data_IF_810377044680
#
_entry.id   IF_810377044680
#
_cell.length_a   1.000
_cell.length_b   1.000
_cell.length_c   1.000
_cell.angle_alpha   90.00
_cell.angle_beta   90.00
_cell.angle_gamma   90.00
#
_symmetry.space_group_name_H-M   'P 1'
#
loop_
_entity.id
_entity.type
_entity.pdbx_description
1 polymer ?
#
# COMPACT_ATOMS: atom_id res chain seq x y z
N UNK A 1 -6.16 -44.91 -41.06
CA UNK A 1 -6.81 -43.72 -41.34
C UNK A 1 -6.35 -42.66 -39.93
N UNK A 2 -4.87 -42.92 -38.58
CA UNK A 2 -4.69 -42.31 -37.71
C UNK A 2 -3.71 -41.08 -37.95
N UNK A 3 -2.72 -41.17 -38.71
CA UNK A 3 -1.46 -40.80 -38.79
C UNK A 3 -2.24 -38.96 -39.75
N UNK A 4 -3.17 -38.95 -40.19
CA UNK A 4 -3.49 -37.70 -40.88
C UNK A 4 -3.95 -36.52 -39.85
N UNK A 5 -5.07 -37.05 -38.88
CA UNK A 5 -5.52 -36.49 -38.01
C UNK A 5 -4.12 -35.59 -36.71
N UNK A 6 -3.21 -36.44 -36.24
CA UNK A 6 -2.27 -35.94 -35.64
C UNK A 6 -1.02 -34.75 -36.60
N UNK A 7 -1.09 -35.02 -37.52
CA UNK A 7 -0.44 -33.60 -38.42
C UNK A 7 -1.19 -32.55 -38.65
N UNK A 8 -2.59 -32.31 -39.04
CA UNK A 8 -3.53 -31.56 -39.03
C UNK A 8 -3.46 -30.96 -37.33
N UNK A 9 -3.70 -31.64 -36.49
CA UNK A 9 -3.92 -30.99 -35.26
C UNK A 9 -2.53 -30.33 -34.39
N UNK A 10 -1.31 -30.55 -35.23
CA UNK A 10 -0.03 -30.16 -34.89
C UNK A 10 0.13 -28.93 -35.77
N UNK A 11 -0.30 -28.47 -37.04
CA UNK A 11 -0.59 -27.68 -37.82
C UNK A 11 -1.41 -26.57 -37.02
N UNK A 12 -2.77 -26.84 -36.36
CA UNK A 12 -3.66 -25.76 -35.63
C UNK A 12 -2.95 -25.28 -34.65
N UNK A 13 -2.14 -25.52 -33.63
CA UNK A 13 -1.17 -25.83 -32.47
C UNK A 13 -0.68 -24.96 -32.86
N UNK A 14 0.21 -24.94 -33.94
CA UNK A 14 1.58 -24.21 -34.20
C UNK A 14 0.85 -22.64 -34.91
N UNK A 15 0.13 -22.58 -35.71
CA UNK A 15 -0.68 -21.22 -36.22
C UNK A 15 -0.92 -20.39 -34.68
N UNK A 16 -1.74 -21.45 -33.73
CA UNK A 16 -2.08 -20.51 -32.94
C UNK A 16 -1.00 -20.15 -32.04
N UNK A 17 0.34 -20.50 -31.96
CA UNK A 17 1.30 -19.76 -31.01
C UNK A 17 1.99 -18.69 -31.88
N UNK A 18 1.49 -18.50 -33.14
CA UNK A 18 1.89 -17.47 -34.14
C UNK A 18 1.80 -16.54 -34.31
N UNK A 19 0.11 -16.49 -33.63
CA UNK A 19 -1.07 -15.43 -33.56
C UNK A 19 -0.67 -15.00 -32.20
N UNK A 20 0.13 -15.63 -30.89
CA UNK A 20 -0.12 -15.45 -30.23
C UNK A 20 1.37 -14.44 -29.89
N UNK A 21 2.51 -14.68 -30.52
CA UNK A 21 3.71 -13.92 -30.04
C UNK A 21 3.29 -12.93 -31.01
N UNK A 22 2.97 -12.56 -32.32
CA UNK A 22 2.84 -11.51 -32.91
C UNK A 22 2.27 -10.42 -32.51
N UNK A 23 1.25 -10.54 -31.61
CA UNK A 23 0.32 -10.00 -30.75
C UNK A 23 0.84 -9.42 -29.79
N UNK A 24 2.33 -9.93 -29.29
CA UNK A 24 2.66 -9.79 -27.98
C UNK A 24 4.43 -8.41 -27.96
N UNK A 25 4.38 -9.15 -29.24
CA UNK A 25 5.41 -8.10 -30.05
C UNK A 25 5.42 -6.62 -30.82
N UNK A 26 3.76 -6.66 -31.34
CA UNK A 26 3.07 -5.29 -31.91
C UNK A 26 3.10 -4.45 -30.68
N UNK A 27 2.99 -4.83 -29.39
CA UNK A 27 2.88 -3.41 -28.71
C UNK A 27 4.28 -2.67 -28.25
N UNK A 28 5.57 -2.97 -28.65
CA UNK A 28 6.54 -2.20 -28.57
C UNK A 28 6.82 -1.08 -29.55
N UNK A 29 6.72 -1.02 -30.69
CA UNK A 29 6.76 0.01 -31.40
C UNK A 29 5.86 0.64 -32.15
N UNK A 30 4.64 1.22 -31.13
CA UNK A 30 3.90 2.45 -31.88
C UNK A 30 4.47 3.98 -31.70
N UNK A 31 5.20 4.59 -32.73
CA UNK A 31 6.02 6.05 -32.45
C UNK A 31 4.32 6.85 -32.35
N UNK A 32 4.70 7.48 -31.50
CA UNK A 32 3.92 8.99 -31.11
C UNK A 32 3.06 9.38 -33.07
N UNK A 33 1.88 9.89 -32.77
CA UNK A 33 0.67 10.15 -33.24
C UNK A 33 -0.02 11.01 -32.75
N UNK A 34 0.22 12.38 -32.48
CA UNK A 34 -0.29 13.23 -31.93
C UNK A 34 -1.49 13.59 -32.85
N UNK A 35 -3.11 13.20 -31.78
CA UNK A 35 -3.90 13.80 -32.27
C UNK A 35 -4.68 14.54 -30.45
N UNK A 36 -4.07 15.29 -29.85
CA UNK A 36 -4.89 16.11 -28.91
C UNK A 36 -6.31 16.36 -29.64
N UNK A 37 -7.44 15.94 -29.64
CA UNK A 37 -8.65 16.42 -30.15
C UNK A 37 -9.01 16.64 -28.62
N UNK A 38 -9.22 18.02 -28.58
CA UNK A 38 -10.20 18.03 -27.58
C UNK A 38 -11.52 17.72 -27.12
N UNK A 39 -11.14 16.99 -25.62
CA UNK A 39 -12.25 16.31 -25.09
C UNK A 39 -12.17 16.86 -24.32
N UNK A 40 -13.37 18.08 -23.93
CA UNK A 40 -13.93 18.48 -22.68
C UNK A 40 -14.36 17.59 -21.63
N UNK A 41 -13.47 18.89 -20.24
CA UNK A 41 -14.36 18.49 -19.09
C UNK A 41 -15.03 17.36 -18.72
N UNK A 42 -13.82 16.02 -18.51
CA UNK A 42 -14.29 14.93 -17.58
C UNK A 42 -13.03 15.05 -16.32
N UNK A 43 -14.37 15.58 -15.47
CA UNK A 43 -13.60 15.58 -13.90
C UNK A 43 -12.40 14.61 -13.81
N UNK A 44 -11.01 15.44 -13.93
CA UNK A 44 -9.78 14.66 -13.39
C UNK A 44 -10.09 14.20 -11.56
N UNK A 45 -10.96 13.25 -11.34
CA UNK A 45 -10.95 12.28 -9.64
C UNK A 45 -9.30 12.31 -9.39
N UNK A 46 -8.97 13.44 -8.79
CA UNK A 46 -7.64 13.55 -8.17
C UNK A 46 -8.08 12.34 -6.65
N UNK A 47 -8.73 11.07 -6.87
CA UNK A 47 -9.28 10.51 -5.76
C UNK A 47 -8.22 9.16 -5.73
N UNK A 48 -6.91 9.63 -6.07
CA UNK A 48 -6.06 8.47 -5.34
C UNK A 48 -4.97 8.44 -4.35
N UNK A 49 -5.46 9.60 -3.76
CA UNK A 49 -4.10 10.10 -2.85
C UNK A 49 -4.00 9.61 -1.68
N UNK A 50 -5.60 9.12 -0.99
CA UNK A 50 -5.99 9.22 0.12
C UNK A 50 -7.10 7.87 0.52
N UNK A 51 -7.31 7.15 -0.43
CA UNK A 51 -8.06 5.95 -0.06
C UNK A 51 -7.89 4.72 0.47
N UNK A 52 -6.44 4.67 0.76
CA UNK A 52 -5.91 3.40 1.54
C UNK A 52 -5.17 3.63 2.35
N UNK A 53 -5.42 4.56 3.52
CA UNK A 53 -5.09 5.23 4.59
C UNK A 53 -5.23 3.92 5.55
N UNK A 54 -5.03 2.68 5.67
CA UNK A 54 -5.42 1.81 6.58
C UNK A 54 -4.97 2.83 8.41
N UNK A 55 -5.99 2.70 8.67
CA UNK A 55 -5.79 3.51 10.38
C UNK A 55 -4.67 2.69 11.47
N UNK A 56 -5.06 1.67 11.00
CA UNK A 56 -4.35 -0.01 12.25
C UNK A 56 -2.79 0.03 11.75
N UNK A 57 -2.39 0.83 10.70
CA UNK A 57 -1.12 0.87 9.85
C UNK A 57 -0.08 0.95 10.76
N UNK A 58 -0.18 2.12 11.67
CA UNK A 58 1.26 2.21 12.70
C UNK A 58 1.65 1.08 13.67
N UNK A 59 0.30 0.59 14.22
CA UNK A 59 0.26 -0.66 15.34
C UNK A 59 0.76 -1.87 14.34
N UNK A 60 -0.02 -2.10 13.41
CA UNK A 60 0.23 -3.76 12.26
C UNK A 60 1.75 -3.77 11.92
N UNK A 61 2.11 -2.09 10.95
CA UNK A 61 3.22 -2.04 10.66
C UNK A 61 4.72 -2.54 11.55
N UNK A 62 4.69 -1.47 13.24
CA UNK A 62 5.32 -1.36 14.29
C UNK A 62 4.87 -3.05 15.00
N UNK A 63 4.27 -4.14 14.64
CA UNK A 63 4.41 -5.44 14.80
C UNK A 63 4.96 -6.17 14.18
N UNK A 64 5.32 -5.76 12.74
CA UNK A 64 5.84 -6.54 11.55
C UNK A 64 7.70 -5.93 11.71
N UNK A 65 7.83 -4.57 12.34
CA UNK A 65 9.00 -4.03 12.46
C UNK A 65 9.63 -4.89 13.47
N UNK A 66 8.93 -5.21 14.94
CA UNK A 66 9.13 -5.54 15.84
C UNK A 66 10.05 -7.04 15.25
N UNK A 67 9.03 -8.16 15.26
CA UNK A 67 8.83 -9.39 14.77
C UNK A 67 10.40 -9.40 13.95
N UNK A 68 10.83 -8.59 12.42
CA UNK A 68 10.87 -8.97 11.44
C UNK A 68 12.76 -8.18 10.80
N UNK A 69 11.82 -6.94 11.60
CA UNK A 69 13.46 -5.94 11.56
C UNK A 69 14.16 -5.93 12.69
N UNK A 70 13.75 -5.58 13.71
CA UNK A 70 14.19 -5.52 15.10
C UNK A 70 14.74 -6.83 15.93
N UNK A 71 13.64 -8.04 15.66
CA UNK A 71 14.19 -9.16 15.57
C UNK A 71 14.26 -9.45 16.84
N UNK A 72 13.29 -9.29 17.75
CA UNK A 72 13.60 -9.39 19.23
C UNK A 72 12.92 -10.79 19.49
N UNK A 73 13.23 -11.27 21.00
CA UNK A 73 13.42 -12.68 21.05
C UNK A 73 11.49 -13.03 21.63
N UNK A 74 11.76 -14.63 21.25
CA UNK A 74 9.93 -14.68 21.68
C UNK A 74 9.50 -14.54 23.04
N UNK A 75 9.97 -14.31 24.48
CA UNK A 75 9.68 -13.77 25.31
C UNK A 75 9.26 -12.40 25.00
N UNK A 76 9.98 -11.71 24.74
CA UNK A 76 9.65 -10.23 24.62
C UNK A 76 8.36 -10.12 23.37
N UNK A 77 8.57 -10.83 22.38
CA UNK A 77 6.98 -10.96 21.40
C UNK A 77 5.83 -11.27 22.38
N UNK A 78 5.79 -12.73 23.53
CA UNK A 78 4.83 -12.68 23.82
C UNK A 78 4.27 -11.55 25.12
N UNK A 79 5.32 -10.75 25.73
CA UNK A 79 5.06 -9.82 26.32
C UNK A 79 4.21 -8.54 25.80
N UNK A 80 4.57 -8.44 24.07
CA UNK A 80 4.34 -7.33 23.28
C UNK A 80 2.56 -7.21 23.17
N UNK A 81 2.42 -8.61 22.35
CA UNK A 81 1.43 -9.15 22.15
C UNK A 81 0.03 -8.48 22.74
N UNK A 82 0.17 -8.06 23.92
CA UNK A 82 -1.48 -7.79 24.47
C UNK A 82 -1.50 -6.42 24.16
N UNK A 83 0.23 -5.75 24.48
CA UNK A 83 -0.06 -4.28 24.24
C UNK A 83 -0.88 -4.02 22.55
N UNK A 84 -0.14 -4.88 21.68
CA UNK A 84 -0.78 -4.54 20.18
C UNK A 84 -1.97 -5.25 20.11
N UNK A 85 -2.40 -5.54 21.00
CA UNK A 85 -4.10 -6.29 20.77
C UNK A 85 -4.67 -5.07 21.33
N UNK A 86 -4.60 -5.05 22.85
CA UNK A 86 -5.20 -3.82 23.01
C UNK A 86 -5.61 -2.56 22.08
N UNK A 87 -4.50 -2.07 22.29
CA UNK A 87 -4.55 -0.65 20.97
C UNK A 87 -5.09 -0.92 19.67
N UNK A 88 -4.26 -2.18 18.87
CA UNK A 88 -5.45 -2.09 17.53
C UNK A 88 -6.55 -2.20 18.08
N UNK A 89 -7.28 -3.20 18.70
CA UNK A 89 -9.02 -3.29 19.08
C UNK A 89 -9.37 -1.92 19.59
N UNK A 90 -8.73 -1.58 20.08
CA UNK A 90 -9.34 0.32 20.60
C UNK A 90 -9.50 1.02 18.67
N UNK A 91 -8.35 0.87 18.45
CA UNK A 91 -8.39 1.55 16.94
C UNK A 91 -9.38 1.14 16.01
N UNK A 92 -9.93 -0.16 15.90
CA UNK A 92 -11.05 -0.48 15.61
C UNK A 92 -12.32 -0.34 15.87
N UNK A 93 -12.23 -0.31 17.24
CA UNK A 93 -13.44 -0.04 17.60
C UNK A 93 -13.95 1.76 17.39
N UNK A 94 -13.13 2.32 17.42
CA UNK A 94 -13.30 4.02 17.07
C UNK A 94 -13.23 4.32 15.73
N UNK A 95 -12.75 3.21 15.08
CA UNK A 95 -13.37 3.33 13.69
C UNK A 95 -14.24 2.73 13.21
N UNK A 96 -14.91 1.62 13.96
CA UNK A 96 -16.17 1.27 13.56
C UNK A 96 -16.81 2.22 14.22
N UNK A 97 -17.29 2.56 14.93
CA UNK A 97 -17.73 4.33 16.10
C UNK A 97 -18.04 5.34 14.64
N UNK A 98 -17.21 5.87 14.28
CA UNK A 98 -16.84 6.72 13.19
C UNK A 98 -17.23 6.94 11.77
N UNK A 99 -17.17 5.47 11.50
CA UNK A 99 -17.84 5.15 10.40
C UNK A 99 -19.16 4.99 10.02
N UNK A 100 -20.03 4.41 11.95
CA UNK A 100 -21.63 4.17 11.90
C UNK A 100 -22.05 5.77 12.32
N UNK A 101 -21.75 6.35 12.97
CA UNK A 101 -22.06 7.99 13.16
C UNK A 101 -21.76 8.94 12.11
N UNK A 102 -20.68 8.83 11.36
CA UNK A 102 -20.40 9.55 10.11
C UNK A 102 -19.51 10.57 10.50
N UNK A 103 -19.28 10.86 12.36
CA UNK A 103 -18.26 11.66 12.66
C UNK A 103 -17.16 11.35 12.53
N UNK A 104 -16.14 12.06 11.22
CA UNK A 104 -14.95 11.89 10.71
C UNK A 104 -13.87 12.60 11.42
N UNK A 105 -14.62 13.91 12.03
CA UNK A 105 -13.44 15.15 12.90
C UNK A 105 -12.80 14.46 14.21
N UNK A 106 -13.41 13.50 14.81
CA UNK A 106 -12.66 12.85 16.18
C UNK A 106 -11.71 11.81 15.91
N UNK A 107 -12.07 11.33 14.48
CA UNK A 107 -10.64 10.12 13.93
C UNK A 107 -9.59 10.79 14.39
N UNK A 108 -8.53 12.06 14.46
CA UNK A 108 -7.90 12.33 14.09
C UNK A 108 -6.50 12.70 15.47
N UNK A 109 -7.58 13.42 16.43
CA UNK A 109 -7.60 13.12 18.02
C UNK A 109 -7.46 11.99 18.41
N UNK A 110 -8.49 11.16 18.32
CA UNK A 110 -8.02 9.50 18.72
C UNK A 110 -7.08 8.84 18.13
N UNK A 111 -6.71 8.66 17.02
CA UNK A 111 -5.52 8.20 16.45
C UNK A 111 -4.16 8.64 17.54
N UNK A 112 -4.12 9.81 17.52
CA UNK A 112 -3.09 10.76 17.91
C UNK A 112 -2.91 10.52 19.74
N UNK A 113 -3.81 9.97 20.51
CA UNK A 113 -4.06 9.58 21.37
C UNK A 113 -3.31 8.71 21.62
N UNK A 114 -4.23 7.03 20.86
CA UNK A 114 -4.19 5.90 20.98
C UNK A 114 -2.59 5.85 20.29
N UNK A 115 -1.92 6.46 19.40
CA UNK A 115 -0.42 6.26 19.33
C UNK A 115 0.56 6.17 20.56
N UNK A 116 0.04 7.84 21.10
CA UNK A 116 1.11 8.13 22.22
C UNK A 116 1.03 7.01 23.43
N UNK A 117 -0.10 6.13 23.50
CA UNK A 117 -0.71 5.26 24.96
C UNK A 117 0.13 3.94 24.17
N UNK A 118 0.15 3.62 23.16
CA UNK A 118 0.39 2.71 22.80
C UNK A 118 2.11 2.76 22.60
N UNK A 119 2.87 3.72 22.40
CA UNK A 119 4.21 3.99 22.58
C UNK A 119 4.13 3.84 24.08
N UNK A 120 4.30 4.81 24.60
CA UNK A 120 4.00 4.55 26.19
C UNK A 120 4.00 2.81 26.81
N UNK A 121 2.91 2.73 26.61
CA UNK A 121 2.68 1.10 26.94
C UNK A 121 4.01 -0.11 26.30
N UNK A 122 4.27 -0.38 25.04
CA UNK A 122 5.50 -0.21 24.34
C UNK A 122 6.87 -0.26 25.61
N UNK A 123 7.18 0.82 25.78
CA UNK A 123 8.43 1.43 26.58
C UNK A 123 8.03 0.58 27.94
N UNK A 124 7.43 -0.18 28.03
CA UNK A 124 6.94 -1.03 29.71
C UNK A 124 7.78 -2.60 29.44
N UNK A 125 7.45 -2.96 27.79
CA UNK A 125 8.17 -4.04 27.63
C UNK A 125 9.18 -4.43 26.40
N UNK A 126 9.35 -2.99 25.85
CA UNK A 126 10.89 -2.95 25.04
C UNK A 126 11.86 -1.98 25.94
N UNK A 127 13.01 -2.52 25.34
CA UNK A 127 14.32 -1.52 25.58
C UNK A 127 14.39 -0.35 25.12
N UNK A 128 15.06 0.21 25.59
CA UNK A 128 15.15 2.07 24.92
C UNK A 128 16.28 1.63 23.34
N UNK A 129 16.57 0.33 23.17
CA UNK A 129 17.34 0.61 21.89
C UNK A 129 16.13 -0.32 20.84
N UNK A 130 15.35 -1.11 21.50
CA UNK A 130 13.97 -1.80 20.41
C UNK A 130 13.07 -0.47 19.95
N UNK A 131 13.01 0.47 20.78
CA UNK A 131 11.87 1.88 20.54
C UNK A 131 12.36 2.48 19.90
N UNK A 132 13.87 2.89 19.93
CA UNK A 132 14.47 3.76 18.83
C UNK A 132 14.38 3.33 17.24
N UNK A 133 14.90 1.52 17.04
CA UNK A 133 15.15 1.23 15.88
C UNK A 133 13.47 1.55 15.58
N UNK A 134 12.60 0.64 15.98
CA UNK A 134 10.93 0.94 15.99
C UNK A 134 11.07 2.65 15.05
N UNK A 135 10.77 3.64 16.38
CA UNK A 135 10.94 4.90 16.35
C UNK A 135 11.58 5.41 14.29
N UNK A 136 12.72 4.75 14.02
CA UNK A 136 13.80 5.32 13.04
C UNK A 136 12.79 4.36 11.60
N UNK A 137 12.38 3.18 11.99
CA UNK A 137 11.66 2.14 11.02
C UNK A 137 10.42 2.86 10.27
N UNK A 138 9.66 3.51 11.55
CA UNK A 138 8.53 4.34 11.15
C UNK A 138 8.59 5.71 10.75
N UNK A 139 9.93 6.43 10.79
CA UNK A 139 10.10 7.69 10.67
C UNK A 139 10.86 7.30 8.64
N UNK A 140 11.11 6.57 8.58
CA UNK A 140 11.78 5.67 6.90
C UNK A 140 10.35 5.78 6.34
N UNK A 141 9.79 5.05 6.99
CA UNK A 141 7.93 4.32 6.20
C UNK A 141 7.60 6.00 5.88
N UNK A 142 7.45 6.71 6.95
CA UNK A 142 6.52 8.49 7.01
C UNK A 142 7.75 9.54 5.50
N UNK A 143 8.58 9.28 5.49
CA UNK A 143 9.49 9.88 4.74
C UNK A 143 9.65 9.23 3.45
N UNK A 144 9.54 7.85 3.24
CA UNK A 144 9.22 7.25 2.13
C UNK A 144 7.36 7.48 1.38
N UNK A 145 6.77 7.44 2.54
CA UNK A 145 5.29 8.46 2.11
C UNK A 145 5.41 9.66 1.49
N UNK A 146 6.08 10.80 2.21
CA UNK A 146 6.42 12.30 1.98
C UNK A 146 7.04 11.98 0.35
N UNK A 147 7.74 11.32 0.24
CA UNK A 147 8.61 11.57 -1.15
C UNK A 147 7.64 10.89 -2.14
N UNK A 148 7.22 9.95 -1.84
CA UNK A 148 6.16 9.13 -3.54
C UNK A 148 4.49 10.40 -3.45
N UNK A 149 4.43 10.98 -2.30
CA UNK A 149 3.45 12.12 -2.44
C UNK A 149 4.19 13.23 -2.70
N UNK A 150 5.12 13.58 -2.82
CA UNK A 150 5.43 14.93 -3.50
C UNK A 150 5.60 15.46 -4.88
N UNK A 151 5.61 14.22 -5.83
CA UNK A 151 6.13 14.08 -6.96
C UNK A 151 4.85 14.23 -8.31
N UNK A 152 4.10 14.61 -7.77
CA UNK A 152 2.76 14.84 -8.95
C UNK A 152 1.98 16.46 -8.68
N UNK A 153 2.91 17.22 -8.60
CA UNK A 153 2.48 18.83 -8.44
C UNK A 153 2.94 19.83 -8.96
N UNK A 154 3.73 19.42 -9.70
CA UNK A 154 4.67 20.90 -10.23
C UNK A 154 5.10 20.45 -11.77
N UNK A 155 4.86 20.99 -13.10
CA UNK A 155 5.30 20.99 -14.42
C UNK A 155 3.85 20.77 -15.04
N UNK A 156 3.32 21.71 -15.72
CA UNK A 156 2.25 21.90 -17.00
C UNK A 156 1.63 23.27 -16.55
N UNK A 157 2.17 24.45 -17.07
CA UNK A 157 1.58 25.71 -18.08
C UNK A 157 2.07 27.06 -17.41
N UNK A 158 3.64 27.10 -17.62
CA UNK A 158 3.37 28.46 -18.13
C UNK A 158 3.88 28.64 -19.84
N UNK A 159 3.17 29.02 -20.35
CA UNK A 159 2.79 29.00 -22.06
C UNK A 159 1.24 29.93 -21.83
N UNK A 160 1.42 31.19 -21.79
CA UNK A 160 1.41 32.46 -22.63
C UNK A 160 1.23 33.58 -22.20
#
# INVERSE_FOLDING_TARGET
MKRRWFVLTAILAMAAVTVFLTNQVTQAQRPDRGERRDRAGGERRGGGGMRAFNPTSIIDNSWTDLTFAVKVDDETLIKARPVYQKHRDSLQKTLKEARESGDRGGLREAFGKVGSEFKADLKSVLTEEQIAKLDTLQAERMQQMMNRGGGRGGGGGRGR
#
